data_IF_182807650475
#
_entry.id   IF_182807650475
#
_cell.length_a   1.000
_cell.length_b   1.000
_cell.length_c   1.000
_cell.angle_alpha   90.00
_cell.angle_beta   90.00
_cell.angle_gamma   90.00
#
_symmetry.space_group_name_H-M   'P 1'
#
loop_
_entity.id
_entity.type
_entity.pdbx_description
1 polymer ?
#
# COMPACT_ATOMS: atom_id res chain seq x y z
N UNK A 1 -1.91 1.90 21.86
CA UNK A 1 -0.67 1.66 21.09
C UNK A 1 -0.23 2.82 19.82
N UNK A 2 0.97 3.43 20.49
CA UNK A 2 1.20 4.45 18.80
C UNK A 2 1.58 3.54 18.08
N UNK A 3 1.50 3.94 16.46
CA UNK A 3 1.81 3.27 15.06
C UNK A 3 2.65 4.68 14.56
N UNK A 4 3.70 4.43 14.63
CA UNK A 4 5.09 5.57 14.45
C UNK A 4 4.85 4.91 12.61
N UNK A 5 5.05 6.03 11.62
CA UNK A 5 5.28 5.68 10.34
C UNK A 5 6.62 6.82 9.79
N UNK A 6 7.76 5.79 9.44
CA UNK A 6 9.06 6.98 9.17
C UNK A 6 8.98 6.03 7.38
N UNK A 7 9.73 6.87 6.78
CA UNK A 7 10.29 6.59 5.00
C UNK A 7 11.28 5.41 5.11
N UNK A 8 10.68 4.31 4.31
CA UNK A 8 11.80 3.43 4.07
C UNK A 8 13.24 4.17 3.24
N UNK A 9 14.08 3.68 4.29
CA UNK A 9 15.41 4.37 2.90
C UNK A 9 16.31 3.09 3.21
N UNK A 10 17.64 3.29 2.48
CA UNK A 10 18.45 1.71 2.24
C UNK A 10 18.99 1.97 3.69
N UNK A 11 19.03 3.19 4.89
CA UNK A 11 19.40 2.35 6.33
C UNK A 11 18.46 1.38 6.94
N UNK A 12 17.16 1.77 6.86
CA UNK A 12 16.40 1.19 7.85
C UNK A 12 15.59 -0.21 7.01
N UNK A 13 16.16 -0.48 5.54
CA UNK A 13 16.05 -1.65 4.91
C UNK A 13 15.43 -3.13 5.48
N UNK A 14 16.84 -2.99 6.55
CA UNK A 14 16.74 -4.58 6.68
C UNK A 14 16.37 -4.39 7.62
N UNK A 15 15.49 -3.60 8.35
CA UNK A 15 14.30 -4.01 9.39
C UNK A 15 13.08 -4.10 8.78
N UNK A 16 12.70 -3.56 7.38
CA UNK A 16 11.65 -4.33 6.65
C UNK A 16 11.61 -5.53 6.68
N UNK A 17 12.55 -6.27 6.35
CA UNK A 17 12.53 -7.46 5.90
C UNK A 17 12.71 -8.40 7.14
N UNK A 18 12.62 -7.94 8.25
CA UNK A 18 12.10 -8.82 9.54
C UNK A 18 10.54 -8.69 9.45
N UNK A 19 10.03 -8.02 8.90
CA UNK A 19 8.58 -8.70 8.98
C UNK A 19 7.99 -9.46 8.45
N UNK A 20 7.28 -10.54 9.78
CA UNK A 20 7.06 -11.84 9.42
C UNK A 20 5.84 -11.67 8.54
N UNK A 21 6.24 -11.98 7.09
CA UNK A 21 4.92 -12.40 6.37
C UNK A 21 5.17 -13.78 5.50
N UNK A 22 5.53 -14.83 6.10
CA UNK A 22 5.51 -16.55 6.10
C UNK A 22 4.28 -16.99 5.34
N UNK A 23 3.40 -16.30 5.78
CA UNK A 23 2.16 -16.83 5.35
C UNK A 23 1.45 -15.77 4.21
N UNK A 24 1.88 -15.07 3.58
CA UNK A 24 1.66 -14.48 2.86
C UNK A 24 2.26 -14.86 1.18
N UNK A 25 1.74 -15.74 0.67
CA UNK A 25 2.34 -15.78 -1.30
C UNK A 25 2.91 -14.46 -2.08
N UNK A 26 3.75 -14.60 -2.19
CA UNK A 26 4.90 -13.25 -2.71
C UNK A 26 3.53 -12.55 -4.00
N UNK A 27 3.40 -13.49 -4.66
CA UNK A 27 2.14 -13.02 -5.68
C UNK A 27 0.80 -12.24 -5.28
N UNK A 28 0.88 -12.23 -3.84
CA UNK A 28 -0.35 -12.20 -3.41
C UNK A 28 0.14 -10.08 -2.74
N UNK A 29 1.43 -9.76 -2.73
CA UNK A 29 1.55 -8.60 -2.34
C UNK A 29 3.25 -8.58 -2.49
N UNK A 30 3.07 -7.59 -2.88
CA UNK A 30 4.97 -7.47 -3.43
C UNK A 30 6.00 -7.27 -2.37
N UNK A 31 7.10 -7.78 -2.33
CA UNK A 31 8.13 -7.91 -0.88
C UNK A 31 8.58 -6.40 -0.87
N UNK A 32 9.86 -6.27 0.11
CA UNK A 32 10.32 -5.26 0.66
C UNK A 32 11.38 -4.42 -0.44
N UNK A 33 11.92 -5.72 -1.26
CA UNK A 33 13.05 -5.60 -2.28
C UNK A 33 12.11 -4.27 -3.23
N UNK A 34 11.13 -5.49 -3.70
CA UNK A 34 10.90 -4.38 -4.87
C UNK A 34 10.23 -3.09 -4.54
N UNK A 35 9.67 -3.07 -3.60
CA UNK A 35 9.46 -1.74 -3.20
C UNK A 35 10.30 -0.68 -2.42
N UNK A 36 11.47 -1.30 -3.00
CA UNK A 36 12.86 -0.32 -2.55
C UNK A 36 13.03 -0.01 -3.67
N UNK A 37 12.97 -0.68 -4.54
CA UNK A 37 13.22 -0.52 -6.40
C UNK A 37 11.86 0.47 -6.58
N UNK A 38 11.24 0.27 -6.35
CA UNK A 38 9.98 1.33 -6.59
C UNK A 38 9.96 2.59 -6.47
N UNK A 39 10.03 2.41 -4.98
CA UNK A 39 10.56 3.94 -3.62
C UNK A 39 12.06 4.72 -4.24
N UNK A 40 13.01 3.85 -5.25
CA UNK A 40 14.31 4.71 -5.56
C UNK A 40 13.94 4.97 -6.81
N UNK A 41 12.92 4.51 -7.66
CA UNK A 41 12.24 5.11 -9.01
C UNK A 41 11.74 6.12 -8.68
N UNK A 42 10.57 6.19 -7.67
CA UNK A 42 10.32 7.31 -7.46
C UNK A 42 10.87 8.89 -7.39
N UNK A 43 11.61 8.14 -6.21
CA UNK A 43 13.04 9.64 -5.81
C UNK A 43 13.33 10.32 -7.32
N UNK A 44 13.93 9.16 -7.67
CA UNK A 44 14.59 9.50 -8.95
C UNK A 44 13.46 10.53 -9.82
N UNK A 45 12.28 10.17 -10.26
CA UNK A 45 11.84 10.93 -11.25
C UNK A 45 10.76 11.62 -10.58
N UNK A 46 11.31 12.26 -9.49
CA UNK A 46 10.43 13.42 -8.44
C UNK A 46 8.85 12.61 -8.30
N UNK A 47 8.60 11.89 -8.09
CA UNK A 47 7.02 11.14 -7.91
C UNK A 47 6.31 11.45 -6.61
N UNK A 48 5.20 11.63 -6.35
CA UNK A 48 4.55 12.03 -4.99
C UNK A 48 4.23 10.87 -4.44
N UNK A 49 4.13 10.67 -3.63
CA UNK A 49 4.01 9.46 -2.04
C UNK A 49 5.17 9.44 -1.41
N UNK A 50 5.20 7.88 -0.43
CA UNK A 50 5.70 7.59 0.22
C UNK A 50 5.65 6.27 0.39
N UNK A 51 6.96 5.21 1.03
CA UNK A 51 6.94 4.27 1.31
C UNK A 51 7.33 4.00 2.73
N UNK A 52 6.69 3.80 3.69
CA UNK A 52 6.44 3.74 5.26
C UNK A 52 7.15 2.31 5.98
N UNK A 53 7.82 2.63 6.44
CA UNK A 53 8.16 1.50 7.48
C UNK A 53 7.31 1.73 8.95
N UNK A 54 6.58 0.87 9.13
CA UNK A 54 5.83 1.17 10.50
C UNK A 54 6.39 0.38 11.79
N UNK A 55 6.23 1.16 12.65
CA UNK A 55 6.90 0.86 13.98
C UNK A 55 5.55 0.84 15.17
N UNK A 56 6.15 -0.05 15.96
CA UNK A 56 5.53 -0.37 17.40
C UNK A 56 6.26 -0.40 18.44
N UNK A 57 6.61 0.39 19.33
CA UNK A 57 7.50 0.61 19.92
C UNK A 57 9.06 -0.18 19.31
N UNK A 58 9.28 0.97 18.67
CA UNK A 58 10.62 0.80 17.98
C UNK A 58 10.38 -0.55 17.17
N UNK A 59 9.71 -1.67 17.43
CA UNK A 59 9.54 -2.97 16.10
C UNK A 59 8.97 -2.81 14.58
N UNK A 60 9.60 -3.00 14.19
CA UNK A 60 8.91 -2.99 12.52
C UNK A 60 7.53 -4.04 12.55
N UNK A 61 6.49 -3.41 12.08
CA UNK A 61 5.27 -4.19 12.29
C UNK A 61 4.14 -3.99 10.77
N UNK A 62 4.66 -3.46 9.96
CA UNK A 62 4.21 -2.95 8.78
C UNK A 62 5.04 -2.29 7.73
N UNK A 63 4.64 -2.23 6.63
CA UNK A 63 5.04 -2.29 4.98
C UNK A 63 4.08 -1.51 4.61
N UNK A 64 4.12 -0.08 3.55
CA UNK A 64 2.73 0.63 2.81
C UNK A 64 3.48 1.27 2.24
N UNK A 65 3.54 0.99 0.95
CA UNK A 65 3.43 2.02 0.02
C UNK A 65 2.16 3.25 -0.81
N UNK A 66 2.52 4.43 -0.49
CA UNK A 66 0.90 4.88 -1.67
C UNK A 66 2.15 6.42 -2.32
N UNK A 67 1.96 5.75 -3.75
CA UNK A 67 2.62 6.91 -4.42
C UNK A 67 1.64 7.39 -5.59
N UNK A 68 1.95 8.17 -6.18
CA UNK A 68 1.73 8.52 -7.72
C UNK A 68 1.31 7.24 -9.12
N UNK A 69 0.12 7.41 -9.24
CA UNK A 69 -0.47 6.14 -9.91
C UNK A 69 0.13 6.94 -11.89
N UNK A 70 0.99 6.20 -12.18
CA UNK A 70 1.47 6.02 -13.46
C UNK A 70 0.32 5.02 -14.23
N UNK A 71 0.13 5.61 -15.66
CA UNK A 71 -0.91 4.90 -16.23
C UNK A 71 -0.28 3.34 -16.87
N UNK A 72 -1.54 2.38 -16.91
CA UNK A 72 -0.75 1.27 -16.72
C UNK A 72 -1.75 0.45 -17.93
N UNK A 73 -1.95 -0.05 -18.54
CA UNK A 73 -2.70 -0.67 -19.76
C UNK A 73 -4.52 -0.75 -19.13
N UNK A 74 -3.80 -2.04 -17.97
CA UNK A 74 -5.10 -2.47 -17.54
C UNK A 74 -6.14 -1.63 -17.08
N UNK A 75 -5.13 -0.37 -16.34
CA UNK A 75 -6.24 0.68 -15.65
C UNK A 75 -7.67 0.74 -15.87
N UNK A 76 -8.78 0.47 -14.94
CA UNK A 76 -10.14 0.92 -15.32
C UNK A 76 -10.62 1.80 -16.07
N UNK A 77 -11.41 2.56 -16.69
CA UNK A 77 -11.82 3.62 -16.49
C UNK A 77 -11.74 4.80 -16.09
N UNK A 78 -12.20 4.73 -14.79
CA UNK A 78 -12.53 5.63 -13.82
C UNK A 78 -11.07 5.93 -13.72
N UNK A 79 -9.82 5.35 -13.82
CA UNK A 79 -8.31 5.71 -13.41
C UNK A 79 -7.72 6.68 -14.88
N UNK A 80 -8.19 6.62 -16.34
CA UNK A 80 -7.81 6.62 -17.61
C UNK A 80 -7.99 8.40 -17.63
N UNK A 81 -6.51 9.14 -17.33
CA UNK A 81 -5.93 10.44 -17.49
C UNK A 81 -6.73 10.95 -16.30
N UNK A 82 -6.83 10.73 -15.28
CA UNK A 82 -7.25 11.33 -13.88
C UNK A 82 -6.00 10.84 -13.28
N UNK A 83 -5.53 11.89 -11.84
CA UNK A 83 -5.19 11.79 -10.91
C UNK A 83 -5.38 10.27 -9.78
N UNK A 84 -4.66 9.74 -9.50
CA UNK A 84 -4.36 8.63 -8.92
C UNK A 84 -3.25 8.86 -7.56
N UNK A 85 -3.65 7.93 -6.64
CA UNK A 85 -2.32 7.14 -5.81
C UNK A 85 -2.88 5.76 -6.38
N UNK A 86 -1.65 4.63 -6.03
CA UNK A 86 -1.85 3.43 -5.85
C UNK A 86 -0.81 2.74 -4.57
N UNK A 87 -1.40 1.97 -3.55
CA UNK A 87 -1.19 1.28 -3.09
C UNK A 87 -0.50 0.19 -3.24
N UNK A 88 0.37 -0.42 -2.75
CA UNK A 88 1.06 -1.44 -2.81
C UNK A 88 2.29 -2.05 -1.94
N UNK A 89 2.18 -3.34 -1.66
CA UNK A 89 3.06 -4.24 -0.72
C UNK A 89 2.69 -3.58 0.59
N UNK A 90 1.50 -3.82 0.98
CA UNK A 90 0.74 -2.86 1.71
C UNK A 90 0.57 -4.80 2.87
N UNK A 91 1.67 -5.20 4.01
CA UNK A 91 1.53 -5.76 4.80
C UNK A 91 1.49 -5.63 6.46
N UNK A 92 1.31 -6.35 7.47
CA UNK A 92 1.60 -6.44 8.75
C UNK A 92 1.68 -7.78 8.94
N UNK A 93 2.88 -7.63 10.04
CA UNK A 93 3.42 -8.43 10.69
C UNK A 93 2.83 -9.81 10.85
N UNK A 94 2.78 -10.95 10.97
CA UNK A 94 1.82 -11.94 11.49
C UNK A 94 1.11 -12.17 12.54
N UNK A 95 2.09 -11.30 13.70
CA UNK A 95 2.19 -11.59 15.11
C UNK A 95 1.24 -10.26 15.16
N UNK A 96 0.92 -9.02 14.67
CA UNK A 96 0.19 -7.95 14.98
C UNK A 96 -1.11 -7.91 14.21
N UNK A 97 -1.34 -9.05 13.27
CA UNK A 97 -2.65 -8.97 12.55
C UNK A 97 -3.97 -9.06 14.11
N UNK A 98 -5.18 -8.56 12.97
CA UNK A 98 -6.56 -8.87 14.22
C UNK A 98 -6.24 -8.19 15.18
N UNK A 99 -5.71 -6.63 14.96
CA UNK A 99 -5.52 -5.64 16.24
C UNK A 99 -5.98 -4.31 16.23
N UNK A 100 -6.21 -4.45 14.69
CA UNK A 100 -7.13 -2.97 14.18
C UNK A 100 -5.64 -1.81 13.21
N UNK A 101 -4.80 -2.83 13.67
CA UNK A 101 -3.34 -1.79 13.47
C UNK A 101 -3.51 -1.51 11.66
N UNK A 102 -3.66 -2.71 11.27
CA UNK A 102 -3.86 -2.70 9.49
C UNK A 102 -4.58 -1.25 9.14
N UNK A 103 -6.15 -1.07 9.56
CA UNK A 103 -6.77 -0.04 9.57
C UNK A 103 -6.23 1.22 9.67
N UNK A 104 -5.47 1.54 10.97
CA UNK A 104 -5.04 2.20 11.52
C UNK A 104 -3.89 2.75 10.55
N UNK A 105 -2.98 1.83 10.15
CA UNK A 105 -1.69 2.16 9.05
C UNK A 105 -1.95 3.23 8.04
N UNK A 106 -3.15 2.43 7.54
CA UNK A 106 -4.21 2.42 6.01
C UNK A 106 -4.23 4.21 6.34
N UNK A 107 -5.29 4.49 7.11
CA UNK A 107 -5.27 5.58 7.25
C UNK A 107 -4.53 7.07 7.76
N UNK A 108 -3.44 6.81 8.41
CA UNK A 108 -2.29 7.38 8.80
C UNK A 108 -1.72 7.37 7.64
N UNK A 109 -1.55 6.81 7.05
CA UNK A 109 -0.38 6.60 5.70
C UNK A 109 -1.39 7.97 4.27
N UNK A 110 -2.94 7.46 4.02
CA UNK A 110 -3.10 7.68 3.59
C UNK A 110 -3.37 9.52 3.97
N UNK A 111 -3.62 9.87 5.06
CA UNK A 111 -3.26 11.37 5.95
C UNK A 111 -2.11 12.09 5.29
N UNK A 112 -0.88 11.04 5.94
CA UNK A 112 0.56 11.85 5.19
C UNK A 112 0.93 12.25 3.93
N UNK A 113 0.32 11.39 3.15
CA UNK A 113 0.25 11.71 1.78
C UNK A 113 -0.70 13.09 1.17
N UNK A 114 -1.69 12.61 1.68
CA UNK A 114 -3.22 13.67 2.03
C UNK A 114 -2.30 15.48 1.76
N UNK A 115 -1.79 15.18 2.99
CA UNK A 115 -1.22 16.33 3.55
C UNK A 115 -0.45 16.97 3.25
N UNK A 116 0.92 16.50 2.47
CA UNK A 116 1.95 16.76 1.64
C UNK A 116 1.45 16.91 0.15
N UNK A 117 0.75 16.14 -0.18
CA UNK A 117 0.80 16.28 -2.02
C UNK A 117 -1.06 16.62 -2.31
N UNK A 118 -1.44 16.20 -1.90
CA UNK A 118 -3.04 16.34 -1.80
C UNK A 118 -3.66 15.56 -2.32
N UNK A 119 -5.51 15.72 -2.26
CA UNK A 119 -6.34 14.50 -2.17
C UNK A 119 -6.13 13.92 -3.45
N UNK A 120 -6.36 12.87 -3.67
CA UNK A 120 -6.60 12.04 -4.53
C UNK A 120 -7.02 10.65 -4.35
N UNK A 121 -8.08 10.07 -5.47
CA UNK A 121 -8.46 8.53 -5.46
C UNK A 121 -7.42 7.55 -5.06
N UNK A 122 -7.87 7.17 -5.13
CA UNK A 122 -6.53 6.03 -4.75
C UNK A 122 -7.08 3.77 -5.52
N UNK A 123 -6.10 3.47 -6.15
CA UNK A 123 -6.22 2.35 -6.71
C UNK A 123 -5.45 1.22 -5.79
N UNK A 124 -5.97 0.21 -6.05
CA UNK A 124 -5.20 -1.00 -5.19
C UNK A 124 -5.36 -2.33 -5.73
N UNK A 125 -4.65 -3.31 -6.01
CA UNK A 125 -5.19 -4.72 -6.58
C UNK A 125 -4.53 -5.40 -5.50
N UNK A 126 -6.02 -6.57 -5.60
CA UNK A 126 -5.91 -7.35 -4.38
C UNK A 126 -6.10 -8.83 -5.59
N UNK A 127 -5.26 -9.47 -5.28
CA UNK A 127 -5.08 -11.26 -5.50
C UNK A 127 -6.33 -12.10 -5.26
N UNK A 128 -6.85 -12.44 -6.56
CA UNK A 128 -8.19 -13.35 -6.18
C UNK A 128 -8.07 -14.32 -5.44
N UNK A 129 -7.26 -14.83 -5.23
CA UNK A 129 -7.13 -16.09 -3.58
C UNK A 129 -7.16 -15.41 -2.23
N UNK A 130 -6.92 -13.99 -2.38
CA UNK A 130 -6.57 -12.88 -1.29
C UNK A 130 -8.32 -12.82 -0.36
N UNK A 131 -9.56 -13.70 -0.41
CA UNK A 131 -10.48 -13.24 0.00
C UNK A 131 -10.34 -12.53 1.12
N UNK A 132 -9.90 -12.61 2.44
CA UNK A 132 -10.05 -11.67 3.26
C UNK A 132 -9.68 -10.29 3.01
N UNK A 133 -8.40 -10.03 2.46
CA UNK A 133 -8.32 -8.36 2.28
C UNK A 133 -8.92 -7.46 1.51
N UNK A 134 -10.19 -8.26 0.57
CA UNK A 134 -10.98 -7.56 -0.18
C UNK A 134 -12.10 -7.09 1.03
N UNK A 135 -12.79 -7.93 1.97
CA UNK A 135 -13.68 -6.73 2.72
C UNK A 135 -12.92 -5.77 3.96
N UNK A 136 -11.79 -6.05 4.07
CA UNK A 136 -10.81 -5.09 4.91
C UNK A 136 -10.99 -3.40 4.06
N UNK A 137 -10.80 -3.86 2.67
CA UNK A 137 -10.25 -2.21 1.72
C UNK A 137 -11.90 -1.94 1.54
N UNK A 138 -12.60 -2.74 1.75
CA UNK A 138 -13.99 -2.47 1.41
C UNK A 138 -14.92 -1.64 2.82
N UNK A 139 -14.41 -2.04 4.20
CA UNK A 139 -14.29 -1.14 5.08
C UNK A 139 -13.80 0.38 5.44
N UNK A 140 -12.52 0.26 4.65
CA UNK A 140 -11.92 1.83 4.07
C UNK A 140 -12.37 2.47 3.13
N UNK A 141 -13.11 2.14 2.19
CA UNK A 141 -13.98 2.94 1.37
C UNK A 141 -13.40 2.69 -0.28
N UNK A 142 -13.04 1.02 -0.03
CA UNK A 142 -12.65 0.69 -2.02
C UNK A 142 -13.85 0.32 -2.06
N UNK A 143 -14.06 -0.28 -2.87
CA UNK A 143 -14.72 -1.09 -3.90
C UNK A 143 -13.96 -1.73 -5.36
N UNK A 144 -14.97 -2.74 -5.04
CA UNK A 144 -14.61 -3.82 -6.64
C UNK A 144 -14.54 -3.07 -7.70
N UNK A 145 -14.07 -3.42 -8.87
CA UNK A 145 -14.18 -3.07 -10.16
C UNK A 145 -14.48 -3.88 -11.09
N UNK A 146 -14.62 -5.61 -10.65
CA UNK A 146 -14.21 -6.20 -11.96
C UNK A 146 -13.42 -6.22 -13.21
N UNK A 147 -12.90 -5.52 -12.80
CA UNK A 147 -11.31 -4.98 -13.63
C UNK A 147 -9.85 -5.75 -13.18
N UNK A 148 -9.30 -6.67 -13.68
CA UNK A 148 -8.06 -7.59 -13.63
C UNK A 148 -7.02 -7.07 -14.43
N UNK A 149 -5.84 -6.74 -13.27
CA UNK A 149 -4.09 -6.85 -13.92
C UNK A 149 -3.48 -8.47 -13.80
N UNK A 150 -3.85 -9.36 -14.57
CA UNK A 150 -3.68 -10.19 -13.91
C UNK A 150 -4.43 -11.54 -13.23
N UNK A 151 -4.06 -11.62 -11.78
CA UNK A 151 -4.72 -12.14 -11.13
C UNK A 151 -4.96 -11.11 -10.08
N UNK A 152 -5.04 -9.99 -10.26
CA UNK A 152 -5.32 -8.92 -9.27
C UNK A 152 -6.44 -8.32 -9.79
N UNK A 153 -7.44 -8.09 -8.85
CA UNK A 153 -8.15 -7.58 -9.23
C UNK A 153 -8.21 -6.11 -8.73
N UNK A 154 -8.66 -4.79 -9.59
CA UNK A 154 -8.79 -3.61 -8.78
C UNK A 154 -9.95 -2.89 -7.94
N UNK A 155 -9.39 -2.51 -6.85
CA UNK A 155 -10.15 -1.99 -5.69
C UNK A 155 -9.67 -0.19 -5.97
N UNK A 156 -10.77 0.85 -5.68
CA UNK A 156 -10.38 2.08 -6.30
C UNK A 156 -11.88 2.25 -4.64
N UNK A 157 -10.94 3.22 -4.35
CA UNK A 157 -11.25 4.76 -3.33
C UNK A 157 -11.49 5.72 -3.99
N UNK A 158 -12.79 6.26 -4.59
CA UNK A 158 -12.88 7.86 -5.06
C UNK A 158 -12.93 8.45 -3.94
N UNK A 159 -12.21 9.66 -4.48
CA UNK A 159 -12.68 11.19 -3.76
C UNK A 159 -13.99 11.48 -4.69
N UNK A 160 -14.64 12.74 -3.44
CA UNK A 160 -15.78 13.29 -3.82
C UNK A 160 -15.54 14.78 -5.24
#
# INVERSE_FOLDING_TARGET
>A
MEILLEQLTHDNYMDALSINRDDIPEEWVDNASYLMGVTDYGAEHHLMGHTFLCRVNEKPVGLIMIGEALAWDTDPVEMRGKPFYRVMGFVIDKAYRGKGIGGEILEKAIAKVYEEFGRRSIALGVHKDNIRVGSFYERHGFRQTGVYEGNDEYYLRLID
#
